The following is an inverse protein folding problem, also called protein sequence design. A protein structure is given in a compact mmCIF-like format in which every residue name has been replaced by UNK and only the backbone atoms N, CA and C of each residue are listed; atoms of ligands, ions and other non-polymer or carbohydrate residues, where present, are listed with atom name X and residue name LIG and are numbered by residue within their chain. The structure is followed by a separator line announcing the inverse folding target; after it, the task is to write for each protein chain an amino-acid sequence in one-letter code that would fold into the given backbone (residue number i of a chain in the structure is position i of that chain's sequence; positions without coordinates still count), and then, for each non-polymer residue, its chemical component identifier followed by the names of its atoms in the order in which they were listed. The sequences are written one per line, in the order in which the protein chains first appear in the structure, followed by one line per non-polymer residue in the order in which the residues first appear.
data_IF_357595601424
#
_entry.id   IF_357595601424
#
_cell.length_a   1.000
_cell.length_b   1.000
_cell.length_c   1.000
_cell.angle_alpha   90.00
_cell.angle_beta   90.00
_cell.angle_gamma   90.00
#
_symmetry.space_group_name_H-M   'P 1'
#
loop_
_entity.id
_entity.type
_entity.pdbx_description
1 polymer ?
#
# COMPACT_ATOMS: atom_id res chain seq x y z
N UNK A 1 20.71 23.48 -3.73
CA UNK A 1 20.38 23.55 -2.88
C UNK A 1 19.55 24.29 -2.18
N UNK A 2 19.18 25.33 -1.73
CA UNK A 2 18.06 25.88 -1.38
C UNK A 2 17.03 26.53 -2.21
N UNK A 3 16.93 26.08 -3.43
CA UNK A 3 15.94 26.12 -4.41
C UNK A 3 15.08 24.84 -4.37
N UNK A 4 15.84 23.63 -3.69
CA UNK A 4 15.06 22.02 -3.74
C UNK A 4 14.51 22.03 -2.77
N UNK A 5 15.12 22.94 -1.64
CA UNK A 5 15.02 22.41 -0.14
C UNK A 5 13.05 23.36 0.12
N UNK A 6 13.38 24.35 -0.95
CA UNK A 6 12.29 25.24 -0.63
C UNK A 6 10.76 24.62 -1.53
N UNK A 7 11.13 23.57 -2.50
CA UNK A 7 10.11 22.67 -3.18
C UNK A 7 9.70 21.52 -2.57
N UNK A 8 10.84 21.21 -1.61
CA UNK A 8 10.05 20.08 -0.78
C UNK A 8 9.55 20.58 0.48
N UNK A 9 10.35 21.18 1.39
CA UNK A 9 9.23 22.29 2.11
C UNK A 9 7.43 21.64 2.68
N UNK A 10 6.94 22.41 0.95
CA UNK A 10 5.42 21.89 1.69
C UNK A 10 4.93 20.53 1.74
N UNK A 11 5.94 19.28 0.90
CA UNK A 11 6.11 18.12 1.74
C UNK A 11 6.50 17.64 2.89
N UNK A 12 7.12 18.34 3.87
CA UNK A 12 7.79 17.89 4.63
C UNK A 12 8.75 17.00 4.96
N UNK A 13 9.25 16.97 3.45
CA UNK A 13 10.76 16.13 3.75
C UNK A 13 11.77 16.97 4.22
N UNK A 14 12.63 16.81 4.88
CA UNK A 14 14.10 16.61 5.39
C UNK A 14 15.31 16.39 4.46
N UNK A 15 15.92 17.55 4.21
CA UNK A 15 17.24 17.31 3.75
C UNK A 15 18.19 17.55 4.86
N UNK A 16 18.81 15.60 5.28
CA UNK A 16 20.07 15.52 6.18
C UNK A 16 21.08 15.74 5.84
N UNK A 17 21.80 15.47 4.21
CA UNK A 17 22.83 15.71 3.64
C UNK A 17 23.17 15.68 2.25
N UNK A 18 23.50 16.56 1.98
CA UNK A 18 23.94 16.42 0.30
C UNK A 18 25.63 16.50 0.35
N UNK A 19 26.30 15.52 -0.15
CA UNK A 19 27.59 15.23 -0.16
C UNK A 19 28.01 14.12 -0.62
N UNK A 20 28.93 14.23 -2.15
CA UNK A 20 29.50 13.35 -2.72
C UNK A 20 28.56 12.87 -4.00
N UNK A 21 27.71 13.62 -4.38
CA UNK A 21 26.34 13.63 -5.60
C UNK A 21 25.16 12.71 -4.68
N UNK A 22 25.54 12.41 -3.73
CA UNK A 22 24.43 11.33 -2.95
C UNK A 22 23.58 12.74 -1.99
N UNK A 23 22.36 12.68 -2.16
CA UNK A 23 20.91 13.44 -2.02
C UNK A 23 20.69 12.59 -0.32
N UNK A 24 20.63 12.43 0.61
CA UNK A 24 20.04 11.64 1.74
C UNK A 24 19.09 12.56 2.55
N UNK A 25 17.67 12.48 2.52
CA UNK A 25 16.68 13.04 3.25
C UNK A 25 15.79 11.81 4.07
N UNK A 26 14.71 12.54 5.02
CA UNK A 26 13.92 11.88 5.45
C UNK A 26 12.82 12.14 4.95
N UNK A 27 11.71 11.10 4.94
CA UNK A 27 10.49 11.25 3.92
C UNK A 27 9.34 11.24 5.65
N UNK A 28 8.97 12.20 5.56
CA UNK A 28 7.83 12.97 6.92
C UNK A 28 6.32 12.05 6.49
N UNK A 29 5.98 11.58 7.31
CA UNK A 29 4.87 10.94 6.75
C UNK A 29 3.76 11.97 7.70
N UNK A 30 2.29 12.47 6.96
CA UNK A 30 1.92 13.67 7.71
C UNK A 30 1.34 12.87 8.75
N UNK A 31 0.55 13.68 9.58
CA UNK A 31 0.30 13.46 11.23
C UNK A 31 -1.08 13.37 10.64
N UNK A 32 -2.11 12.01 11.06
CA UNK A 32 -3.27 11.93 10.87
C UNK A 32 -4.05 12.22 12.03
N UNK A 33 -4.57 12.83 12.15
CA UNK A 33 -5.66 13.05 13.40
C UNK A 33 -6.89 12.37 13.25
N UNK A 34 -7.21 11.94 14.79
CA UNK A 34 -8.64 11.21 15.08
C UNK A 34 -9.57 11.13 14.45
N UNK A 35 -9.65 12.01 13.55
CA UNK A 35 -11.03 12.63 13.11
C UNK A 35 -10.98 12.16 11.62
N UNK A 36 -10.15 12.34 10.81
CA UNK A 36 -10.06 11.67 10.10
C UNK A 36 -11.05 10.48 9.31
N UNK A 37 -11.81 10.61 8.10
CA UNK A 37 -12.74 9.74 7.75
C UNK A 37 -12.35 9.57 6.21
N UNK A 38 -11.68 8.77 5.93
CA UNK A 38 -11.14 8.14 4.82
C UNK A 38 -11.74 7.17 4.01
N UNK A 39 -12.69 7.47 3.21
CA UNK A 39 -13.71 6.10 2.72
C UNK A 39 -14.86 5.54 3.70
N UNK A 40 -15.21 6.40 4.76
CA UNK A 40 -16.26 5.95 5.68
C UNK A 40 -15.44 4.77 6.68
N UNK A 41 -14.17 4.36 6.68
CA UNK A 41 -13.86 4.39 8.16
C UNK A 41 -12.93 5.39 8.88
N UNK A 42 -13.38 5.20 9.82
CA UNK A 42 -12.95 6.92 11.07
C UNK A 42 -11.76 6.20 11.61
N UNK A 43 -10.58 6.47 11.52
CA UNK A 43 -9.06 6.62 12.08
C UNK A 43 -8.78 6.63 13.67
N UNK A 44 -8.91 5.56 14.35
CA UNK A 44 -8.53 6.58 15.92
C UNK A 44 -6.75 6.21 15.76
N UNK A 45 -6.39 7.07 14.81
CA UNK A 45 -4.62 7.50 14.98
C UNK A 45 -4.14 8.35 16.23
N UNK A 46 -3.52 7.76 16.88
CA UNK A 46 -2.25 8.63 17.53
C UNK A 46 -1.44 9.34 16.86
N UNK A 47 -1.48 10.66 16.92
CA UNK A 47 -0.96 11.98 16.46
C UNK A 47 0.63 11.20 16.30
N UNK A 48 1.16 10.22 17.30
CA UNK A 48 2.79 10.31 17.50
C UNK A 48 2.93 9.16 16.53
N UNK A 49 2.64 8.56 16.00
CA UNK A 49 3.09 7.04 15.35
C UNK A 49 3.04 7.03 13.64
N UNK A 50 3.25 8.07 13.19
CA UNK A 50 3.39 8.48 12.00
C UNK A 50 5.15 8.87 11.48
N UNK A 51 5.63 8.64 12.75
CA UNK A 51 7.19 9.25 12.27
C UNK A 51 7.51 7.84 11.13
N UNK A 52 7.15 8.35 10.05
CA UNK A 52 8.09 7.51 8.77
C UNK A 52 9.68 7.84 8.98
N UNK A 53 10.29 6.80 9.55
CA UNK A 53 11.87 6.33 9.57
C UNK A 53 12.70 6.64 8.16
N UNK A 54 11.98 6.69 7.01
CA UNK A 54 12.42 6.20 5.66
C UNK A 54 13.52 7.13 5.52
N UNK A 55 14.25 6.92 5.37
CA UNK A 55 15.95 7.73 4.50
C UNK A 55 15.61 7.13 3.35
N UNK A 56 15.29 8.20 2.18
CA UNK A 56 15.63 8.23 0.73
C UNK A 56 17.17 8.74 0.83
N UNK A 57 17.67 8.17 -0.18
CA UNK A 57 19.00 8.28 -0.40
C UNK A 57 19.26 8.01 -2.23
N UNK A 58 19.13 9.37 -2.75
CA UNK A 58 19.63 9.11 -4.48
C UNK A 58 20.59 9.84 -4.53
N UNK A 59 21.63 8.78 -5.26
CA UNK A 59 22.87 9.35 -6.28
C UNK A 59 22.41 9.85 -7.71
N UNK A 60 23.24 11.24 -7.67
CA UNK A 60 22.75 12.05 -8.42
C UNK A 60 23.74 12.51 -9.78
N UNK A 61 23.22 12.34 -11.20
CA UNK A 61 24.49 12.66 -12.49
C UNK A 61 24.61 14.68 -11.85
N UNK A 62 25.73 14.47 -11.62
CA UNK A 62 26.10 15.80 -11.55
C UNK A 62 26.00 16.72 -13.11
N UNK A 63 25.76 15.98 -14.03
CA UNK A 63 25.82 16.44 -15.39
C UNK A 63 24.44 16.61 -16.00
N UNK A 64 23.42 15.56 -15.49
CA UNK A 64 22.22 16.11 -16.07
C UNK A 64 21.09 16.13 -15.32
N UNK A 65 21.64 16.45 -13.52
CA UNK A 65 20.73 16.00 -12.81
C UNK A 65 19.79 15.04 -12.52
N UNK A 66 20.09 13.98 -12.98
CA UNK A 66 19.16 12.76 -12.59
C UNK A 66 18.82 11.56 -11.90
N UNK A 67 18.30 11.01 -11.41
CA UNK A 67 18.78 9.88 -10.46
C UNK A 67 19.40 8.77 -11.07
N UNK A 68 20.92 8.30 -10.92
CA UNK A 68 21.39 7.14 -11.18
C UNK A 68 20.99 6.10 -10.01
N UNK A 69 21.13 6.30 -8.72
CA UNK A 69 20.72 5.40 -7.98
C UNK A 69 19.72 5.66 -6.76
N UNK A 70 18.29 4.98 -6.49
CA UNK A 70 18.00 5.04 -5.72
C UNK A 70 17.22 4.03 -4.65
N UNK A 71 17.83 4.21 -3.38
CA UNK A 71 17.51 3.66 -1.97
C UNK A 71 16.54 3.81 -0.96
N UNK A 72 16.03 3.68 -0.35
CA UNK A 72 15.00 3.75 0.59
C UNK A 72 15.20 2.37 1.77
N UNK A 73 15.33 2.89 2.71
CA UNK A 73 15.66 2.50 4.13
C UNK A 73 14.53 2.85 5.26
N UNK A 74 14.17 1.53 6.02
CA UNK A 74 14.40 0.70 5.44
C UNK A 74 13.84 0.11 4.12
N UNK A 75 14.24 -0.72 3.56
CA UNK A 75 13.99 -1.01 2.16
C UNK A 75 12.60 -2.25 2.54
N UNK A 76 11.72 -1.62 2.56
CA UNK A 76 10.18 -2.13 2.56
C UNK A 76 9.35 -1.61 1.34
N UNK A 77 9.94 -0.72 0.46
CA UNK A 77 9.03 -0.15 -0.14
C UNK A 77 9.81 -0.15 -1.74
N UNK A 78 9.23 -0.78 -2.58
CA UNK A 78 9.71 -0.65 -4.22
C UNK A 78 10.18 0.38 -5.14
N UNK A 79 11.23 0.99 -5.32
CA UNK A 79 11.74 1.72 -5.62
C UNK A 79 11.12 1.39 -6.99
N UNK A 80 11.45 0.31 -7.83
CA UNK A 80 11.03 -0.30 -9.28
C UNK A 80 9.33 -0.03 -9.66
N UNK A 81 9.15 -0.46 -8.58
CA UNK A 81 7.10 0.21 -8.85
C UNK A 81 7.17 1.80 -9.20
N UNK A 82 7.74 2.06 -8.21
CA UNK A 82 7.62 3.96 -8.40
C UNK A 82 8.17 4.39 -9.76
N UNK A 83 9.17 4.26 -10.11
CA UNK A 83 9.77 4.41 -11.15
C UNK A 83 9.02 3.82 -12.59
N UNK A 84 8.00 2.76 -12.80
CA UNK A 84 7.30 1.77 -13.54
C UNK A 84 5.85 2.72 -13.90
N UNK A 85 5.41 3.07 -12.49
CA UNK A 85 4.49 4.29 -12.13
C UNK A 85 4.69 5.42 -13.03
N UNK A 86 6.22 6.13 -12.43
CA UNK A 86 6.65 7.25 -13.41
C UNK A 86 6.43 7.29 -14.85
N UNK A 87 6.74 6.06 -15.80
CA UNK A 87 6.86 5.63 -16.83
C UNK A 87 5.59 5.80 -17.29
N UNK A 88 4.96 5.46 -16.67
CA UNK A 88 3.33 4.81 -17.31
C UNK A 88 2.44 6.43 -16.80
N UNK A 89 2.45 7.40 -16.30
CA UNK A 89 1.88 8.67 -16.20
C UNK A 89 2.44 9.30 -17.36
N UNK A 90 1.91 9.36 -18.70
CA UNK A 90 2.09 10.41 -19.35
C UNK A 90 1.82 11.46 -19.36
N UNK A 91 2.15 11.93 -18.11
CA UNK A 91 2.05 13.87 -18.07
C UNK A 91 2.98 14.10 -17.65
N UNK A 92 4.57 13.28 -17.64
CA UNK A 92 5.78 14.64 -17.45
C UNK A 92 6.27 15.29 -18.50
N UNK A 93 5.60 16.38 -18.51
CA UNK A 93 5.93 17.25 -18.89
C UNK A 93 5.94 18.61 -17.68
N UNK A 94 7.10 18.85 -17.48
CA UNK A 94 8.07 20.33 -16.34
C UNK A 94 8.12 20.17 -15.14
N UNK A 95 8.31 18.68 -14.55
CA UNK A 95 9.10 18.07 -13.10
C UNK A 95 10.48 18.20 -13.32
N UNK A 96 11.32 18.55 -13.19
CA UNK A 96 12.69 17.17 -12.91
C UNK A 96 12.59 16.28 -12.23
N UNK A 97 13.29 15.17 -13.11
CA UNK A 97 12.97 13.85 -12.62
C UNK A 97 13.10 13.34 -10.97
N UNK A 98 14.14 14.39 -10.25
CA UNK A 98 14.20 13.98 -9.23
C UNK A 98 13.73 14.61 -8.41
N UNK A 99 12.68 15.93 -8.45
CA UNK A 99 11.93 16.16 -7.42
C UNK A 99 10.54 15.53 -7.43
N UNK A 100 10.06 15.12 -8.79
CA UNK A 100 8.74 14.15 -8.98
C UNK A 100 8.98 12.82 -8.23
N UNK A 101 10.06 12.51 -8.46
CA UNK A 101 10.55 11.34 -7.72
C UNK A 101 10.58 11.55 -6.08
N UNK A 102 11.11 12.10 -5.62
CA UNK A 102 10.71 12.52 -4.03
C UNK A 102 9.34 12.75 -3.73
N UNK A 103 8.74 13.46 -4.55
CA UNK A 103 7.38 13.61 -4.25
C UNK A 103 6.73 11.78 -4.37
N UNK A 104 7.05 11.42 -5.22
CA UNK A 104 6.06 10.02 -5.23
C UNK A 104 6.69 8.72 -3.85
N UNK A 105 8.52 8.85 -3.36
CA UNK A 105 8.36 8.65 -2.21
C UNK A 105 7.94 9.19 -1.42
N UNK A 106 7.71 9.94 -0.85
CA UNK A 106 6.70 10.54 0.24
C UNK A 106 5.42 10.28 -0.11
N UNK A 107 4.52 10.36 -0.98
CA UNK A 107 3.55 10.00 -1.50
C UNK A 107 2.88 8.66 -1.05
N UNK A 108 4.38 7.72 -1.30
CA UNK A 108 3.71 6.55 -1.17
C UNK A 108 4.27 5.80 0.40
N UNK A 109 5.28 6.89 0.86
CA UNK A 109 5.13 6.27 2.51
C UNK A 109 4.36 6.63 3.48
N UNK A 110 3.30 8.16 2.79
CA UNK A 110 2.07 8.50 3.25
C UNK A 110 1.10 7.18 3.32
N UNK A 111 0.82 6.56 2.08
CA UNK A 111 -0.47 6.11 1.91
C UNK A 111 0.12 4.10 2.28
N UNK A 112 1.45 4.15 2.55
CA UNK A 112 1.95 2.60 2.77
C UNK A 112 1.23 2.67 4.73
N UNK A 113 2.06 4.02 5.32
CA UNK A 113 1.38 4.01 6.80
C UNK A 113 -0.08 4.06 6.93
N UNK A 114 -0.70 4.78 6.22
CA UNK A 114 -2.31 4.83 6.13
C UNK A 114 -2.73 2.67 6.35
N UNK A 115 -2.43 2.68 4.97
CA UNK A 115 -2.35 1.32 4.31
C UNK A 115 -2.62 -0.09 6.07
N UNK A 116 -0.63 0.42 6.90
CA UNK A 116 -0.62 -0.50 7.66
C UNK A 116 -1.34 -0.02 9.10
N UNK A 117 -2.22 0.82 9.10
CA UNK A 117 -2.86 1.24 10.54
C UNK A 117 -4.46 0.62 9.78
N UNK A 118 -4.74 1.04 8.91
CA UNK A 118 -5.68 0.55 8.68
C UNK A 118 -5.98 -1.43 8.56
N UNK A 119 -4.64 -1.79 8.33
CA UNK A 119 -4.83 -3.19 8.66
C UNK A 119 -4.59 -4.15 10.05
N UNK A 120 -4.11 -3.27 10.67
CA UNK A 120 -4.00 -2.87 11.99
C UNK A 120 -4.99 -3.22 12.95
N UNK A 121 -5.97 -2.04 12.09
CA UNK A 121 -6.89 -1.80 12.73
C UNK A 121 -8.42 -2.74 12.70
N UNK A 122 -8.10 -3.38 11.37
CA UNK A 122 -9.00 -4.83 10.89
C UNK A 122 -8.63 -5.62 11.57
N UNK A 123 -7.72 -5.90 12.52
CA UNK A 123 -6.55 -6.90 13.06
C UNK A 123 -7.80 -7.62 14.31
N UNK A 124 -8.62 -8.41 14.30
CA UNK A 124 -9.11 -9.00 15.23
C UNK A 124 -9.19 -9.97 15.70
N UNK A 125 -9.87 -10.91 16.93
CA UNK A 125 -9.68 -12.34 17.39
C UNK A 125 -10.36 -13.19 15.97
N UNK A 126 -11.11 -12.43 14.93
CA UNK A 126 -11.60 -13.14 14.02
C UNK A 126 -11.08 -13.55 12.68
N UNK A 127 -10.40 -11.81 12.32
CA UNK A 127 -9.54 -12.02 11.51
C UNK A 127 -7.95 -11.26 11.53
N UNK A 128 -7.24 -12.41 10.62
CA UNK A 128 -5.85 -12.40 10.85
C UNK A 128 -5.37 -11.35 9.17
N UNK A 129 -4.52 -9.90 9.17
CA UNK A 129 -4.20 -9.99 8.06
C UNK A 129 -2.86 -9.42 8.12
N UNK A 130 -2.05 -9.80 7.09
CA UNK A 130 -0.92 -9.08 7.29
C UNK A 130 -0.54 -7.99 5.81
N UNK A 131 0.26 -7.14 6.35
CA UNK A 131 0.56 -5.98 5.18
C UNK A 131 1.78 -6.31 4.14
N UNK A 132 1.76 -6.51 3.19
CA UNK A 132 2.84 -6.98 2.15
C UNK A 132 3.68 -5.73 1.34
N UNK A 133 3.97 -4.74 1.87
CA UNK A 133 4.68 -3.43 1.66
C UNK A 133 4.68 -3.21 0.37
N UNK A 134 6.13 -3.81 0.00
CA UNK A 134 6.76 -4.55 -1.14
C UNK A 134 6.05 -5.22 -1.99
N UNK A 135 4.97 -5.72 -1.99
CA UNK A 135 4.55 -6.83 -2.76
C UNK A 135 3.13 -6.04 -3.08
N UNK A 136 2.49 -4.91 -2.81
CA UNK A 136 1.19 -3.71 -2.40
C UNK A 136 0.21 -4.95 -2.36
N UNK A 137 0.17 -5.37 -1.39
CA UNK A 137 -0.73 -6.34 -1.37
C UNK A 137 -0.71 -6.63 0.20
N UNK A 138 -2.68 -7.18 0.52
CA UNK A 138 -2.74 -7.37 1.95
C UNK A 138 -2.83 -9.02 1.65
N UNK A 139 -2.50 -10.03 2.85
CA UNK A 139 -2.99 -11.23 3.10
C UNK A 139 -4.19 -11.49 4.38
N UNK A 140 -5.22 -12.04 4.06
CA UNK A 140 -6.04 -12.05 4.85
C UNK A 140 -5.92 -13.72 4.86
N UNK A 141 -5.47 -14.29 6.79
CA UNK A 141 -6.03 -15.30 7.03
C UNK A 141 -7.07 -15.35 7.62
N UNK A 142 -7.80 -16.46 6.97
CA UNK A 142 -9.52 -16.99 7.38
C UNK A 142 -9.22 -17.88 8.27
N UNK A 143 -10.81 -18.21 8.67
CA UNK A 143 -10.95 -19.44 9.41
C UNK A 143 -10.78 -20.90 8.85
N UNK A 144 -10.47 -22.09 8.96
CA UNK A 144 -10.48 -22.98 8.21
C UNK A 144 -9.05 -22.91 7.98
N UNK A 145 -7.59 -22.13 7.87
CA UNK A 145 -6.74 -22.35 7.04
C UNK A 145 -6.73 -21.64 5.76
N UNK A 146 -7.48 -21.06 5.63
CA UNK A 146 -7.91 -20.10 3.88
C UNK A 146 -6.94 -19.08 4.01
N UNK A 147 -5.97 -18.67 3.10
CA UNK A 147 -5.35 -17.81 2.62
C UNK A 147 -5.74 -17.19 0.99
N UNK A 148 -6.29 -15.44 1.69
CA UNK A 148 -6.84 -14.85 0.15
C UNK A 148 -6.12 -13.36 0.45
N UNK A 149 -5.45 -13.34 -1.28
CA UNK A 149 -4.29 -12.42 -1.26
C UNK A 149 -5.23 -11.43 -2.30
N UNK A 150 -4.88 -10.16 -1.65
CA UNK A 150 -6.04 -8.78 -2.05
C UNK A 150 -5.00 -8.00 -2.44
N UNK A 151 -5.11 -7.43 -3.92
CA UNK A 151 -4.48 -6.63 -4.52
C UNK A 151 -5.25 -4.91 -4.22
N UNK A 152 -4.25 -4.27 -4.03
CA UNK A 152 -4.83 -2.43 -3.64
C UNK A 152 -4.62 -1.83 -4.97
N UNK A 153 -5.02 -1.04 -5.78
CA UNK A 153 -4.85 0.01 -6.13
C UNK A 153 -3.45 1.05 -5.74
N UNK A 154 -3.01 1.64 -6.74
CA UNK A 154 -1.59 2.46 -5.90
C UNK A 154 -2.15 3.38 -5.10
N UNK A 155 -3.74 3.79 -4.84
CA UNK A 155 -3.86 5.05 -4.11
C UNK A 155 -4.46 4.29 -3.03
N UNK A 156 -5.02 3.30 -3.12
CA UNK A 156 -6.14 3.09 -1.92
C UNK A 156 -5.02 2.99 -0.70
N UNK A 157 -5.98 4.25 0.60
CA UNK A 157 -7.17 3.80 0.45
C UNK A 157 -7.68 5.56 0.20
N UNK A 158 -6.57 5.84 -0.66
CA UNK A 158 -7.12 7.32 -1.16
C UNK A 158 -8.31 7.94 -2.40
N UNK A 159 -8.53 6.39 -2.80
CA UNK A 159 -9.06 6.51 -4.28
C UNK A 159 -10.14 5.15 -3.91
N UNK A 160 -11.52 5.84 -4.84
CA UNK A 160 -12.62 4.68 -4.79
C UNK A 160 -12.64 3.48 -5.26
N UNK A 161 -11.13 3.11 -6.31
CA UNK A 161 -11.03 1.38 -6.86
C UNK A 161 -11.42 0.65 -5.93
N UNK A 162 -11.92 -0.33 -5.73
CA UNK A 162 -12.60 -1.35 -5.34
C UNK A 162 -10.75 -2.45 -4.71
N UNK A 163 -10.53 -3.06 -3.70
CA UNK A 163 -9.65 -3.81 -3.41
C UNK A 163 -9.96 -5.27 -4.47
N UNK A 164 -9.14 -6.11 -4.65
CA UNK A 164 -9.22 -6.81 -6.44
C UNK A 164 -8.46 -8.41 -5.61
N UNK A 165 -9.57 -9.56 -5.24
CA UNK A 165 -9.06 -10.90 -4.67
C UNK A 165 -7.95 -11.27 -6.04
N UNK A 166 -6.69 -11.73 -5.72
CA UNK A 166 -5.98 -12.22 -6.60
C UNK A 166 -5.95 -14.01 -6.64
N UNK A 167 -5.67 -14.16 -5.10
CA UNK A 167 -5.81 -15.62 -4.79
C UNK A 167 -6.59 -16.24 -3.43
N UNK A 168 -7.26 -17.26 -3.54
CA UNK A 168 -7.76 -18.08 -2.68
C UNK A 168 -7.03 -19.13 -2.51
N UNK A 169 -6.42 -19.51 -1.60
CA UNK A 169 -5.25 -20.69 -1.06
C UNK A 169 -5.74 -21.12 0.00
N UNK A 170 -5.61 -22.87 0.36
CA UNK A 170 -5.33 -23.24 1.52
C UNK A 170 -3.92 -23.37 2.24
N UNK A 171 -4.10 -23.07 3.23
CA UNK A 171 -2.62 -22.48 4.00
C UNK A 171 -2.42 -23.45 5.42
N UNK A 172 -3.08 -24.49 5.46
CA UNK A 172 -3.15 -24.86 6.14
C UNK A 172 -2.80 -26.60 6.16
N UNK A 173 -2.07 -27.49 7.09
CA UNK A 173 -1.92 -28.47 6.57
C UNK A 173 -3.52 -29.75 7.14
N UNK A 174 -4.45 -29.08 7.35
CA UNK A 174 -5.63 -29.68 7.59
C UNK A 174 -6.65 -30.08 6.68
N UNK A 175 -7.32 -31.49 6.84
CA UNK A 175 -8.23 -31.90 5.79
C UNK A 175 -9.46 -31.78 5.27
N UNK A 176 -9.58 -30.38 5.91
CA UNK A 176 -10.66 -29.62 5.19
C UNK A 176 -10.12 -29.02 4.52
N UNK A 177 -9.74 -29.54 3.06
CA UNK A 177 -9.14 -28.64 1.43
C UNK A 177 -10.39 -28.41 0.47
N UNK A 178 -10.26 -27.08 0.83
CA UNK A 178 -12.03 -26.51 0.11
C UNK A 178 -11.42 -27.18 -1.44
N UNK A 179 -12.17 -27.41 -2.49
CA UNK A 179 -11.79 -27.65 -3.53
C UNK A 179 -11.23 -26.65 -4.37
N UNK A 180 -10.42 -26.61 -5.73
CA UNK A 180 -9.90 -25.79 -6.36
C UNK A 180 -11.08 -25.00 -6.92
N UNK A 181 -11.95 -25.87 -7.67
CA UNK A 181 -12.86 -25.47 -8.37
C UNK A 181 -13.67 -24.35 -7.42
N UNK A 182 -14.37 -24.66 -5.82
CA UNK A 182 -14.61 -23.72 -5.56
C UNK A 182 -14.05 -22.20 -4.83
N UNK A 183 -12.58 -22.46 -4.84
CA UNK A 183 -11.87 -21.56 -4.65
C UNK A 183 -11.47 -20.81 -6.08
N UNK A 184 -11.64 -21.52 -6.88
CA UNK A 184 -11.75 -20.26 -8.16
C UNK A 184 -13.07 -19.23 -8.49
N UNK A 185 -14.17 -20.63 -8.21
CA UNK A 185 -15.31 -19.77 -8.35
C UNK A 185 -15.88 -18.64 -7.32
N UNK A 186 -15.03 -18.75 -6.29
CA UNK A 186 -15.04 -17.38 -5.08
C UNK A 186 -14.51 -16.42 -5.33
N UNK A 187 -13.17 -16.18 -6.09
CA UNK A 187 -12.44 -15.19 -6.80
C UNK A 187 -13.04 -14.24 -7.52
N UNK A 188 -13.72 -15.35 -8.39
CA UNK A 188 -14.52 -14.32 -9.57
C UNK A 188 -15.54 -13.95 -8.87
N UNK A 189 -16.60 -14.51 -7.65
CA UNK A 189 -17.60 -13.78 -7.48
C UNK A 189 -17.70 -12.81 -6.67
N UNK A 190 -16.49 -12.88 -5.54
CA UNK A 190 -15.85 -12.11 -4.65
C UNK A 190 -15.58 -11.02 -5.84
N UNK A 191 -14.80 -10.62 -6.82
CA UNK A 191 -14.29 -9.51 -7.52
C UNK A 191 -15.63 -9.18 -8.45
N UNK A 192 -16.49 -9.72 -9.09
CA UNK A 192 -17.95 -8.87 -9.09
C UNK A 192 -18.86 -8.31 -8.27
N UNK A 193 -18.70 -8.25 -7.15
CA UNK A 193 -19.18 -7.91 -6.22
C UNK A 193 -19.21 -6.42 -5.40
N UNK A 194 -20.20 -5.57 -5.80
CA UNK A 194 -20.21 -3.84 -5.76
C UNK A 194 -18.95 -3.07 -5.24
N UNK A 195 -18.44 -2.37 -5.72
CA UNK A 195 -17.48 -1.69 -5.72
C UNK A 195 -17.95 -1.27 -3.93
N UNK A 196 -18.70 -0.59 -3.41
CA UNK A 196 -18.82 -0.60 -2.16
C UNK A 196 -18.20 -1.43 -1.08
N UNK A 197 -18.82 -2.50 -1.72
CA UNK A 197 -18.08 -3.66 -0.76
C UNK A 197 -16.70 -4.09 -0.66
N UNK A 198 -16.06 -3.94 -1.92
CA UNK A 198 -14.31 -3.97 -2.61
C UNK A 198 -14.01 -2.70 -1.56
N UNK A 199 -14.43 -1.95 -1.33
CA UNK A 199 -13.70 -0.61 -1.09
C UNK A 199 -13.34 -0.87 0.16
N UNK A 200 -13.70 -1.68 0.93
CA UNK A 200 -13.61 -2.21 2.40
C UNK A 200 -13.19 -3.34 2.93
N UNK A 201 -12.10 -3.18 3.03
CA UNK A 201 -11.34 -4.57 3.48
C UNK A 201 -12.10 -5.61 4.54
N UNK A 202 -12.52 -5.19 5.74
CA UNK A 202 -13.25 -6.09 5.95
C UNK A 202 -14.94 -6.71 5.44
N UNK A 203 -15.55 -5.37 5.07
CA UNK A 203 -16.53 -6.05 4.18
C UNK A 203 -16.11 -6.93 3.00
N UNK A 204 -15.35 -6.99 2.62
CA UNK A 204 -14.56 -7.98 1.06
C UNK A 204 -14.37 -9.15 1.96
N UNK A 205 -13.59 -9.15 2.78
CA UNK A 205 -13.59 -10.18 4.05
C UNK A 205 -14.44 -10.95 4.09
N UNK A 206 -15.35 -10.84 4.89
CA UNK A 206 -17.01 -10.82 5.28
C UNK A 206 -17.40 -11.35 4.50
N UNK A 207 -17.64 -10.73 2.72
CA UNK A 207 -18.79 -11.04 1.67
C UNK A 207 -17.71 -12.45 1.25
N UNK A 208 -16.34 -12.44 1.43
CA UNK A 208 -15.46 -13.75 0.52
C UNK A 208 -15.76 -15.16 1.51
N UNK A 209 -16.06 -15.34 2.85
CA UNK A 209 -16.38 -15.56 3.42
C UNK A 209 -17.96 -16.36 3.58
N UNK A 210 -18.97 -15.68 3.25
CA UNK A 210 -20.12 -15.84 3.23
C UNK A 210 -20.26 -16.42 1.35
N UNK A 211 -19.18 -15.93 0.56
CA UNK A 211 -19.25 -17.11 -0.71
C UNK A 211 -18.98 -18.45 -0.17
N UNK A 212 -17.92 -18.20 0.35
CA UNK A 212 -16.99 -19.78 0.32
C UNK A 212 -18.00 -20.44 0.99
N UNK A 213 -18.91 -20.32 2.26
CA UNK A 213 -20.02 -21.31 2.84
C UNK A 213 -20.95 -21.51 1.99
N UNK A 214 -21.47 -20.34 1.07
CA UNK A 214 -22.89 -20.59 0.55
C UNK A 214 -22.18 -21.61 -0.42
N UNK A 215 -21.29 -21.46 -1.37
CA UNK A 215 -20.53 -22.51 -2.64
C UNK A 215 -19.88 -24.17 -1.61
N UNK A 216 -19.89 -23.94 -0.29
CA UNK A 216 -19.67 -25.13 0.27
C UNK A 216 -20.82 -26.35 0.28
N UNK A 217 -22.30 -25.13 0.89
CA UNK A 217 -23.41 -25.83 0.79
C UNK A 217 -24.74 -25.96 -0.33
N UNK A 218 -24.43 -25.38 -1.10
CA UNK A 218 -25.03 -25.48 -2.76
C UNK A 218 -24.64 -27.09 -3.54
N UNK A 219 -23.39 -28.04 -2.83
CA UNK A 219 -23.33 -29.42 -3.28
C UNK A 219 -23.82 -30.11 -2.15
#
# INVERSE_FOLDING_TARGET
MFQLESKLLPFGAKILDFKDDCLRMFLKAPILTSDCEIYGQKFNCSIDSFISDHELLIEIDKINMEPKKVQIIPDDMSVDILIERMESSRDTVCSPTLIWLIQQCQHQSIINALRRSLVNDANSSRHCFEYLNKKEMIVAHLDRGIDVSIKMSSDWPLCSYGLKLISIRNAGDRPTNIASTILCKTKELANELEPQIRQHLLTLVDAVEDIIIRELRSR
#
